data_IF_792542199430
#
_entry.id   IF_792542199430
#
_cell.length_a   1.000
_cell.length_b   1.000
_cell.length_c   1.000
_cell.angle_alpha   90.00
_cell.angle_beta   90.00
_cell.angle_gamma   90.00
#
_symmetry.space_group_name_H-M   'P 1'
#
loop_
_entity.id
_entity.type
_entity.pdbx_description
1 polymer ?
#
# COMPACT_ATOMS: atom_id res chain seq x y z
N UNK A 1 -52.24 -48.49 -43.15
CA UNK A 1 -51.93 -47.82 -42.71
C UNK A 1 -50.44 -47.67 -42.24
N UNK A 2 -50.51 -46.43 -42.97
CA UNK A 2 -49.64 -45.01 -42.15
C UNK A 2 -48.19 -45.08 -41.78
N UNK A 3 -47.99 -44.29 -42.79
CA UNK A 3 -46.07 -43.79 -42.64
C UNK A 3 -45.71 -43.28 -40.60
N UNK A 4 -44.74 -43.47 -40.50
CA UNK A 4 -44.08 -41.96 -39.67
C UNK A 4 -42.53 -42.43 -40.61
N UNK A 5 -42.08 -41.58 -41.42
CA UNK A 5 -40.79 -41.40 -41.92
C UNK A 5 -39.69 -40.85 -40.65
N UNK A 6 -38.99 -41.15 -40.03
CA UNK A 6 -38.13 -40.07 -39.27
C UNK A 6 -36.98 -40.28 -40.06
N UNK A 7 -36.73 -38.91 -40.64
CA UNK A 7 -35.86 -38.44 -40.99
C UNK A 7 -34.50 -37.83 -40.09
N UNK A 8 -33.70 -38.55 -39.73
CA UNK A 8 -32.41 -37.90 -39.35
C UNK A 8 -31.99 -37.09 -40.20
N UNK A 9 -31.45 -35.74 -39.81
CA UNK A 9 -30.92 -34.30 -40.75
C UNK A 9 -29.78 -34.80 -39.89
N UNK A 10 -28.23 -34.94 -40.37
CA UNK A 10 -27.38 -34.50 -39.96
C UNK A 10 -26.63 -32.91 -40.43
N UNK A 11 -27.03 -32.56 -39.49
CA UNK A 11 -26.57 -30.43 -39.00
C UNK A 11 -25.22 -30.39 -39.47
N UNK A 12 -24.36 -30.47 -40.02
CA UNK A 12 -22.77 -29.78 -40.31
C UNK A 12 -23.38 -28.55 -39.58
N UNK A 13 -22.79 -28.55 -38.29
CA UNK A 13 -22.41 -26.92 -37.80
C UNK A 13 -21.24 -26.63 -38.46
N UNK A 14 -21.21 -25.74 -38.83
CA UNK A 14 -19.74 -24.64 -39.47
C UNK A 14 -19.66 -24.00 -38.46
N UNK A 15 -18.96 -24.14 -37.44
CA UNK A 15 -18.23 -23.61 -35.85
C UNK A 15 -17.07 -22.09 -37.10
N UNK A 16 -17.84 -21.50 -37.02
CA UNK A 16 -16.85 -20.54 -37.87
C UNK A 16 -16.41 -19.65 -36.39
N UNK A 17 -15.50 -20.36 -36.11
CA UNK A 17 -14.98 -19.41 -34.56
C UNK A 17 -14.22 -18.12 -35.48
N UNK A 18 -14.33 -17.28 -35.19
CA UNK A 18 -13.42 -15.67 -35.15
C UNK A 18 -12.61 -15.88 -33.97
N UNK A 19 -11.29 -16.23 -34.35
CA UNK A 19 -10.04 -16.28 -33.62
C UNK A 19 -9.86 -14.92 -33.97
N UNK A 20 -10.59 -13.63 -32.61
CA UNK A 20 -10.07 -12.65 -32.36
C UNK A 20 -8.60 -12.67 -32.36
N UNK A 21 -7.71 -11.33 -32.65
CA UNK A 21 -6.17 -11.41 -32.26
C UNK A 21 -6.27 -11.07 -30.58
N UNK A 22 -5.69 -12.18 -30.20
CA UNK A 22 -5.48 -11.96 -28.26
C UNK A 22 -4.20 -10.89 -28.69
N UNK A 23 -5.14 -9.73 -28.03
CA UNK A 23 -3.74 -8.40 -28.08
C UNK A 23 -3.70 -9.14 -27.30
N UNK A 24 -1.85 -9.33 -27.30
CA UNK A 24 -1.08 -10.29 -26.26
C UNK A 24 -1.13 -8.81 -25.69
N UNK A 25 -1.83 -9.10 -24.12
CA UNK A 25 -1.69 -8.20 -22.96
C UNK A 25 -0.44 -8.42 -22.34
N UNK A 26 0.01 -7.28 -22.61
CA UNK A 26 1.95 -6.77 -21.96
C UNK A 26 1.29 -7.08 -20.56
N UNK A 27 1.96 -8.62 -20.04
CA UNK A 27 2.35 -8.54 -18.69
C UNK A 27 2.29 -7.22 -18.37
N UNK A 28 1.89 -6.37 -17.76
CA UNK A 28 2.31 -4.38 -17.03
C UNK A 28 2.45 -5.82 -15.75
N UNK A 29 3.88 -5.95 -15.46
CA UNK A 29 4.71 -6.31 -14.43
C UNK A 29 5.04 -4.64 -13.55
N UNK A 30 4.83 -4.59 -12.40
CA UNK A 30 5.63 -3.71 -11.79
C UNK A 30 6.77 -3.91 -11.48
N UNK A 31 7.76 -3.26 -11.96
CA UNK A 31 9.01 -3.18 -12.09
C UNK A 31 9.66 -2.55 -10.86
N UNK A 32 11.01 -3.03 -10.24
CA UNK A 32 11.67 -2.57 -8.57
C UNK A 32 11.61 -0.74 -9.39
N UNK A 33 12.00 -0.29 -10.26
CA UNK A 33 12.51 0.89 -10.53
C UNK A 33 11.24 1.80 -10.03
N UNK A 34 10.17 1.15 -10.46
CA UNK A 34 8.24 1.99 -10.40
C UNK A 34 8.25 1.97 -9.10
N UNK A 35 8.72 0.53 -8.29
CA UNK A 35 8.50 0.88 -7.05
C UNK A 35 9.10 1.32 -6.40
N UNK A 36 10.45 2.02 -6.34
CA UNK A 36 11.26 2.26 -5.76
C UNK A 36 10.91 4.00 -5.85
N UNK A 37 10.51 5.01 -7.14
CA UNK A 37 9.57 5.46 -7.64
C UNK A 37 8.33 6.05 -6.67
N UNK A 38 7.77 4.99 -5.98
CA UNK A 38 6.85 4.97 -5.31
C UNK A 38 6.84 5.34 -3.80
N UNK A 39 8.21 4.03 -3.26
CA UNK A 39 8.32 4.09 -1.86
C UNK A 39 10.32 4.19 -2.17
N UNK A 40 10.48 5.72 -2.22
CA UNK A 40 12.01 6.18 -2.56
C UNK A 40 13.08 5.63 -1.37
N UNK A 41 12.39 5.73 -0.02
CA UNK A 41 12.93 5.36 1.20
C UNK A 41 13.39 3.49 1.17
N UNK A 42 12.55 2.40 0.24
CA UNK A 42 12.93 1.42 -0.13
C UNK A 42 14.14 0.81 -0.89
N UNK A 43 15.03 1.81 -1.13
CA UNK A 43 16.04 1.84 -1.96
C UNK A 43 16.95 1.04 -0.93
N UNK A 44 16.91 1.11 0.34
CA UNK A 44 17.82 0.44 1.22
C UNK A 44 16.88 0.57 2.81
N UNK A 45 17.25 -1.09 3.49
CA UNK A 45 16.50 -0.87 4.87
C UNK A 45 18.17 -0.53 5.65
N UNK A 46 17.63 0.91 5.82
CA UNK A 46 18.88 1.57 6.67
C UNK A 46 17.32 2.07 7.82
N UNK A 47 16.88 0.99 8.48
CA UNK A 47 16.17 1.90 9.83
C UNK A 47 16.69 2.27 10.73
N UNK A 48 16.00 3.87 10.74
CA UNK A 48 16.70 5.06 11.39
C UNK A 48 16.37 4.51 12.97
N UNK A 49 16.01 3.31 13.36
CA UNK A 49 15.65 2.48 14.78
C UNK A 49 15.90 1.36 14.42
N UNK A 50 17.11 0.73 15.17
CA UNK A 50 17.48 -0.75 14.51
C UNK A 50 16.80 -1.48 15.39
N UNK A 51 15.74 -1.32 16.19
CA UNK A 51 14.57 -2.06 16.48
C UNK A 51 13.79 -2.72 15.67
N UNK A 52 13.85 -2.07 14.66
CA UNK A 52 12.67 -2.60 13.65
C UNK A 52 13.63 -3.23 12.50
N UNK A 53 14.74 -3.45 12.02
CA UNK A 53 15.26 -4.00 11.17
C UNK A 53 14.49 -5.53 10.34
N UNK A 54 14.36 -6.16 11.50
CA UNK A 54 13.42 -6.86 10.92
C UNK A 54 12.37 -7.06 10.25
N UNK A 55 11.81 -5.67 10.39
CA UNK A 55 10.13 -5.44 9.44
C UNK A 55 10.60 -4.84 8.14
N UNK A 56 11.63 -4.20 7.85
CA UNK A 56 12.08 -3.58 6.35
C UNK A 56 12.44 -4.59 5.79
N UNK A 57 11.66 -3.86 4.18
CA UNK A 57 12.22 -4.39 3.20
C UNK A 57 12.79 -3.47 1.91
N UNK A 58 13.23 -3.91 1.27
CA UNK A 58 13.77 -2.94 0.14
C UNK A 58 12.39 -3.09 -1.26
N UNK A 59 12.72 -2.49 -2.00
CA UNK A 59 11.52 -2.50 -3.12
C UNK A 59 12.20 -3.96 -3.55
N UNK A 60 13.83 -4.33 -4.02
CA UNK A 60 13.93 -5.21 -4.67
C UNK A 60 13.63 -6.56 -3.69
N UNK A 61 13.05 -7.19 -2.81
CA UNK A 61 12.71 -8.04 -1.55
C UNK A 61 11.35 -7.94 -1.58
N UNK A 62 10.63 -7.06 -1.93
CA UNK A 62 9.18 -6.56 -2.15
C UNK A 62 8.70 -6.91 -2.93
N UNK A 63 8.77 -6.64 -4.80
CA UNK A 63 8.47 -7.01 -5.78
C UNK A 63 8.02 -8.15 -6.27
N UNK A 64 8.78 -9.25 -5.54
CA UNK A 64 8.58 -10.52 -6.09
C UNK A 64 7.56 -11.05 -5.21
N UNK A 65 7.17 -10.82 -4.26
CA UNK A 65 5.86 -11.15 -3.12
C UNK A 65 4.74 -10.90 -3.66
N UNK A 66 4.56 -8.85 -4.02
CA UNK A 66 4.08 -8.00 -4.46
C UNK A 66 3.43 -8.63 -5.95
N UNK A 67 4.35 -9.00 -6.29
CA UNK A 67 3.87 -9.47 -7.84
C UNK A 67 3.37 -10.53 -7.57
N UNK A 68 3.38 -11.96 -7.34
CA UNK A 68 2.43 -13.10 -6.57
C UNK A 68 1.61 -12.47 -5.54
N UNK A 69 0.92 -11.85 -5.00
CA UNK A 69 0.16 -11.82 -4.45
C UNK A 69 -0.80 -10.77 -5.21
N UNK A 70 -0.47 -10.07 -6.31
CA UNK A 70 -1.37 -9.42 -7.61
C UNK A 70 -1.59 -10.38 -8.66
N UNK A 71 -1.10 -11.81 -8.40
CA UNK A 71 -1.56 -13.02 -9.64
C UNK A 71 -2.57 -13.79 -8.69
N UNK A 72 -1.90 -14.03 -7.81
CA UNK A 72 -3.42 -14.97 -6.92
C UNK A 72 -4.41 -14.18 -6.89
N UNK A 73 -4.57 -12.83 -6.35
CA UNK A 73 -6.24 -12.50 -6.46
C UNK A 73 -6.38 -11.10 -7.73
N UNK A 74 -5.50 -11.20 -8.55
CA UNK A 74 -6.40 -10.98 -10.10
C UNK A 74 -6.14 -9.41 -9.94
N UNK A 75 -4.68 -9.27 -9.58
CA UNK A 75 -4.99 -7.50 -9.64
C UNK A 75 -4.14 -7.11 -11.25
N UNK A 76 -5.31 -6.40 -11.76
CA UNK A 76 -4.95 -6.54 -13.47
C UNK A 76 -4.73 -5.14 -14.07
N UNK A 77 -5.15 -4.07 -13.05
CA UNK A 77 -5.34 -2.75 -13.93
C UNK A 77 -4.43 -2.27 -13.42
N UNK A 78 -4.32 -0.97 -14.17
CA UNK A 78 -3.27 0.26 -13.09
C UNK A 78 -3.69 0.83 -12.22
N UNK A 79 -4.86 0.91 -12.58
CA UNK A 79 -5.36 1.70 -11.11
C UNK A 79 -5.67 0.91 -9.81
N UNK A 80 -5.71 -0.52 -9.80
CA UNK A 80 -6.11 -1.37 -8.36
C UNK A 80 -4.24 -1.39 -7.78
N UNK A 81 -3.20 -1.22 -8.79
CA UNK A 81 -2.01 -1.48 -8.61
C UNK A 81 -1.56 -0.26 -7.90
N UNK A 82 -2.13 1.02 -8.52
CA UNK A 82 -1.79 2.66 -8.25
C UNK A 82 -2.22 2.45 -6.56
N UNK A 83 -3.35 2.54 -6.49
CA UNK A 83 -3.95 1.98 -5.11
C UNK A 83 -3.71 1.14 -4.02
N UNK A 84 -3.14 0.26 -4.38
CA UNK A 84 -2.61 -0.91 -3.40
C UNK A 84 -1.18 -0.47 -2.88
N UNK A 85 -0.46 -0.31 -4.33
CA UNK A 85 1.02 0.13 -3.75
C UNK A 85 1.03 0.81 -3.05
N UNK A 86 0.11 2.46 -3.39
CA UNK A 86 0.11 3.90 -2.24
C UNK A 86 -0.23 3.13 -0.96
N UNK A 87 -1.45 2.59 -0.84
CA UNK A 87 -1.69 2.12 0.56
C UNK A 87 -0.44 1.53 0.98
N UNK A 88 -0.13 0.99 0.34
CA UNK A 88 0.83 0.04 1.47
C UNK A 88 2.22 0.55 1.42
N UNK A 89 2.80 1.45 0.39
CA UNK A 89 4.12 2.70 0.51
C UNK A 89 3.28 3.75 2.12
N UNK A 90 2.21 3.90 1.99
CA UNK A 90 2.12 5.31 2.99
C UNK A 90 1.72 4.48 4.49
N UNK A 91 1.14 3.30 4.46
CA UNK A 91 0.81 2.50 5.66
C UNK A 91 1.93 1.91 6.54
N UNK A 92 2.85 1.81 5.99
CA UNK A 92 4.36 1.31 6.39
C UNK A 92 5.14 2.29 6.45
N UNK A 93 5.30 3.28 6.11
CA UNK A 93 6.16 4.15 5.78
C UNK A 93 7.31 3.68 4.98
N UNK A 94 6.56 3.53 3.93
CA UNK A 94 7.57 2.85 2.25
C UNK A 94 8.69 1.55 3.10
N UNK A 95 7.79 0.83 3.35
CA UNK A 95 7.91 -0.56 3.71
C UNK A 95 9.21 -1.10 4.81
N UNK A 96 9.26 -0.10 5.76
CA UNK A 96 9.98 0.13 6.96
C UNK A 96 9.57 -1.18 8.10
N UNK A 97 7.82 -0.87 8.19
CA UNK A 97 7.32 -1.79 9.39
C UNK A 97 6.08 -2.41 8.49
N UNK A 98 6.03 -3.88 9.27
CA UNK A 98 4.79 -4.15 9.03
C UNK A 98 4.15 -4.41 10.21
N UNK A 99 4.79 -4.19 11.32
CA UNK A 99 3.84 -4.02 12.99
C UNK A 99 3.38 -2.23 12.90
N UNK A 100 2.31 -2.39 13.40
CA UNK A 100 2.14 -1.12 14.25
C UNK A 100 2.95 -0.91 15.71
N UNK A 101 3.67 0.68 15.17
CA UNK A 101 4.32 0.91 16.77
C UNK A 101 4.00 2.44 17.07
N UNK A 102 3.16 3.34 16.03
CA UNK A 102 2.83 4.25 16.79
C UNK A 102 1.44 4.82 16.44
N UNK A 103 0.67 5.97 17.45
CA UNK A 103 1.58 5.30 18.88
C UNK A 103 0.59 4.75 19.30
N UNK A 104 2.15 4.05 20.00
CA UNK A 104 1.42 2.91 20.73
C UNK A 104 1.54 1.39 20.34
N UNK A 105 1.76 0.45 20.54
CA UNK A 105 1.88 -0.80 20.29
C UNK A 105 0.06 -1.32 20.37
N UNK A 106 -0.36 -1.74 18.83
CA UNK A 106 -2.01 -1.91 18.92
C UNK A 106 -1.25 -3.65 18.66
N UNK A 107 -1.34 -4.07 19.10
CA UNK A 107 -1.24 -6.19 19.24
C UNK A 107 -2.08 -6.77 18.19
N UNK A 108 -1.38 -7.19 17.15
CA UNK A 108 -1.80 -7.73 15.98
C UNK A 108 -2.36 -6.42 14.52
N UNK A 109 -1.89 -5.56 14.82
CA UNK A 109 -2.25 -4.61 13.94
C UNK A 109 -0.97 -4.70 13.55
N UNK A 110 -0.95 -4.62 12.20
CA UNK A 110 -0.01 -4.51 10.42
C UNK A 110 -0.42 -5.04 9.46
N UNK A 111 0.81 -6.47 8.87
CA UNK A 111 1.30 -6.36 7.59
C UNK A 111 0.48 -5.06 6.77
N UNK A 112 1.03 -5.20 5.15
CA UNK A 112 1.46 -3.90 4.59
C UNK A 112 0.59 -3.11 4.35
N UNK A 113 -0.23 -3.24 4.43
CA UNK A 113 -1.65 -2.00 4.57
C UNK A 113 -2.11 -1.60 6.11
N UNK A 114 -1.58 -2.01 7.09
CA UNK A 114 -1.41 -1.63 8.63
C UNK A 114 -2.74 -1.57 9.27
N UNK A 115 -3.26 -3.29 8.36
CA UNK A 115 -5.04 -3.43 8.75
C UNK A 115 -4.87 -3.74 10.20
N UNK A 116 -6.49 -3.57 10.68
CA UNK A 116 -6.97 -4.02 12.16
C UNK A 116 -6.15 -5.93 12.48
N UNK A 117 -6.20 -6.10 13.64
CA UNK A 117 -5.78 -7.34 14.24
C UNK A 117 -7.01 -8.21 14.28
N UNK A 118 -8.53 -7.80 13.58
CA UNK A 118 -9.08 -8.95 13.26
C UNK A 118 -9.12 -9.39 12.12
N UNK A 119 -9.14 -8.09 10.89
CA UNK A 119 -8.59 -8.48 9.81
C UNK A 119 -7.25 -9.49 9.19
N UNK A 120 -6.20 -9.42 10.13
CA UNK A 120 -5.27 -10.65 10.50
C UNK A 120 -5.33 -11.71 10.86
N UNK A 121 -6.41 -11.87 11.18
CA UNK A 121 -7.21 -12.99 12.23
C UNK A 121 -7.95 -13.62 10.76
N UNK A 122 -9.04 -13.23 10.31
CA UNK A 122 -9.69 -13.34 9.53
C UNK A 122 -8.74 -13.42 8.09
N UNK A 123 -7.54 -13.13 7.66
CA UNK A 123 -6.45 -13.15 6.75
C UNK A 123 -6.12 -14.66 7.07
N UNK A 124 -5.50 -14.53 8.00
CA UNK A 124 -4.05 -16.05 8.37
C UNK A 124 -5.39 -16.95 8.42
N UNK A 125 -7.01 -16.77 8.78
CA UNK A 125 -7.58 -17.96 8.66
C UNK A 125 -8.27 -18.63 7.00
N UNK A 126 -7.57 -17.85 6.58
CA UNK A 126 -7.94 -17.61 4.83
C UNK A 126 -7.02 -18.60 4.21
N UNK A 127 -5.58 -18.69 4.92
CA UNK A 127 -4.33 -19.48 4.76
C UNK A 127 -4.20 -20.73 4.50
N UNK A 128 -4.70 -21.72 3.89
CA UNK A 128 -4.63 -22.97 4.24
C UNK A 128 -3.24 -23.53 4.63
N UNK A 129 -1.83 -23.29 4.31
CA UNK A 129 -1.02 -23.23 5.08
C UNK A 129 -0.56 -22.67 7.14
N UNK A 130 -1.94 -21.98 7.17
CA UNK A 130 -1.78 -21.59 8.62
C UNK A 130 -2.91 -22.54 9.37
N UNK A 131 -3.57 -22.90 8.56
CA UNK A 131 -4.70 -24.15 9.36
C UNK A 131 -4.00 -25.02 10.92
N UNK A 132 -4.89 -24.69 11.91
CA UNK A 132 -4.55 -25.01 12.96
C UNK A 132 -3.58 -24.40 13.65
N UNK A 133 -2.61 -23.13 13.31
CA UNK A 133 -2.04 -22.29 13.82
C UNK A 133 -2.29 -21.02 14.07
N UNK A 134 -3.53 -20.53 13.94
CA UNK A 134 -4.41 -18.99 14.06
C UNK A 134 -5.05 -19.50 15.16
N UNK A 135 -4.93 -18.71 16.19
CA UNK A 135 -5.56 -18.38 17.68
C UNK A 135 -5.95 -16.65 17.68
N UNK A 136 -6.88 -16.91 17.96
CA UNK A 136 -7.72 -15.31 17.56
C UNK A 136 -7.88 -14.90 19.31
N UNK A 137 -7.02 -15.34 20.59
CA UNK A 137 -7.19 -14.57 21.68
C UNK A 137 -5.19 -14.32 21.63
N UNK A 138 -4.70 -14.62 20.48
CA UNK A 138 -3.26 -13.82 20.58
C UNK A 138 -2.66 -13.25 18.96
N UNK A 139 -3.55 -12.33 19.21
CA UNK A 139 -3.22 -11.41 17.65
C UNK A 139 -2.42 -11.10 17.13
N UNK A 140 -1.36 -10.99 18.48
CA UNK A 140 0.19 -10.48 17.58
C UNK A 140 0.71 -12.09 17.31
N UNK A 141 0.83 -12.75 18.17
CA UNK A 141 1.07 -14.17 17.14
C UNK A 141 0.13 -14.50 15.87
N UNK A 142 -0.98 -14.36 15.94
CA UNK A 142 -1.12 -14.25 14.52
C UNK A 142 -0.40 -13.59 13.15
N UNK A 143 -0.39 -12.37 13.66
CA UNK A 143 0.55 -11.13 13.04
C UNK A 143 2.11 -11.58 13.08
N UNK A 144 2.73 -12.23 13.29
CA UNK A 144 3.75 -13.31 13.38
C UNK A 144 3.70 -14.23 12.81
N UNK A 145 2.77 -14.73 12.38
CA UNK A 145 2.77 -15.67 11.68
C UNK A 145 2.31 -15.23 10.00
N UNK A 146 2.07 -14.17 9.82
CA UNK A 146 1.53 -13.38 8.61
C UNK A 146 2.87 -12.46 8.37
N UNK A 147 3.81 -12.03 8.72
CA UNK A 147 4.77 -10.93 8.71
C UNK A 147 5.98 -12.68 8.02
N UNK A 148 6.12 -13.76 8.94
CA UNK A 148 6.91 -14.55 8.66
C UNK A 148 7.47 -15.05 7.44
N UNK A 149 6.15 -14.98 6.68
CA UNK A 149 6.26 -15.30 5.04
C UNK A 149 6.01 -14.12 4.14
N UNK A 150 7.24 -13.08 3.46
CA UNK A 150 6.75 -12.42 2.71
C UNK A 150 5.90 -12.25 1.37
N UNK A 151 4.93 -13.70 1.43
CA UNK A 151 3.82 -13.55 0.47
C UNK A 151 2.75 -13.12 1.25
N UNK A 152 2.48 -13.65 2.45
CA UNK A 152 1.34 -13.64 3.60
C UNK A 152 1.58 -12.04 3.71
N UNK A 153 2.71 -11.96 4.06
CA UNK A 153 2.67 -10.18 4.60
C UNK A 153 2.87 -8.63 3.65
N UNK A 154 3.20 -9.23 2.43
CA UNK A 154 2.98 -8.18 1.03
C UNK A 154 1.57 -8.57 0.28
N UNK A 155 0.69 -10.06 0.78
CA UNK A 155 -0.63 -10.23 -0.01
C UNK A 155 -1.74 -9.50 1.28
N UNK A 156 -1.16 -8.71 2.25
CA UNK A 156 -2.44 -8.19 3.15
C UNK A 156 -3.23 -7.53 2.28
N UNK A 157 -2.73 -6.50 1.67
CA UNK A 157 -3.47 -4.88 1.31
C UNK A 157 -4.37 -5.83 0.14
N UNK A 158 -3.98 -6.84 -0.73
CA UNK A 158 -4.72 -7.52 -2.27
C UNK A 158 -5.58 -8.19 -1.15
N UNK A 159 -5.43 -9.38 -0.49
CA UNK A 159 -6.14 -10.08 0.26
C UNK A 159 -7.53 -8.85 0.95
N UNK A 160 -7.03 -8.06 2.09
CA UNK A 160 -8.09 -6.92 2.43
C UNK A 160 -9.19 -6.40 0.96
N UNK A 161 -8.70 -5.87 -0.12
CA UNK A 161 -9.17 -5.64 -0.84
C UNK A 161 -10.59 -6.51 -1.69
N UNK A 162 -9.88 -7.90 -2.39
CA UNK A 162 -11.01 -8.58 -2.21
C UNK A 162 -11.96 -9.10 -1.66
N UNK A 163 -11.72 -9.16 -0.14
CA UNK A 163 -12.55 -9.63 0.42
C UNK A 163 -12.80 -9.06 1.73
N UNK A 164 -12.70 -7.47 1.88
CA UNK A 164 -13.37 -6.74 2.40
C UNK A 164 -14.04 -5.36 1.76
N UNK A 165 -13.75 -5.23 0.59
CA UNK A 165 -14.58 -4.14 -0.40
C UNK A 165 -15.64 -5.23 -1.06
N UNK A 166 -16.76 -4.43 -1.11
CA UNK A 166 -17.52 -4.81 -2.14
C UNK A 166 -17.11 -5.04 -3.35
N UNK A 167 -18.01 -6.02 -4.22
CA UNK A 167 -17.64 -5.80 -5.80
C UNK A 167 -18.05 -4.86 -6.77
N UNK A 168 -18.76 -3.85 -6.38
CA UNK A 168 -18.64 -2.38 -6.99
C UNK A 168 -17.56 -1.20 -6.39
N UNK A 169 -17.22 -1.82 -4.93
CA UNK A 169 -16.19 -0.59 -4.97
C UNK A 169 -14.50 -1.37 -5.85
N UNK A 170 -14.52 -2.33 -5.84
CA UNK A 170 -13.70 -3.58 -6.78
C UNK A 170 -13.60 -2.45 -8.26
N UNK A 171 -14.98 -2.98 -8.88
CA UNK A 171 -15.34 -2.75 -9.91
C UNK A 171 -14.92 -0.90 -10.14
N UNK A 172 -15.04 -0.19 -9.48
CA UNK A 172 -15.11 1.12 -9.44
C UNK A 172 -13.59 1.47 -9.03
N UNK A 173 -12.97 0.54 -8.41
CA UNK A 173 -11.45 1.19 -8.44
C UNK A 173 -10.58 0.72 -9.30
N UNK A 174 -10.90 -0.52 -10.22
CA UNK A 174 -10.29 -1.04 -11.42
C UNK A 174 -10.78 0.00 -12.26
N UNK A 175 -11.99 0.56 -12.62
CA UNK A 175 -12.05 1.26 -14.02
C UNK A 175 -11.65 2.70 -13.68
N UNK A 176 -12.23 3.00 -11.97
CA UNK A 176 -11.78 4.75 -12.08
C UNK A 176 -10.48 5.16 -12.19
N UNK A 177 -10.51 6.18 -11.40
CA UNK A 177 -9.18 7.30 -11.35
C UNK A 177 -9.33 7.76 -9.53
N UNK A 178 -8.79 9.22 -9.71
CA UNK A 178 -8.49 9.45 -8.51
C UNK A 178 -9.96 9.26 -7.55
N UNK A 179 -11.12 9.86 -7.88
CA UNK A 179 -12.34 9.95 -7.34
C UNK A 179 -12.86 8.51 -6.31
N UNK A 180 -12.54 7.13 -7.41
CA UNK A 180 -12.85 6.11 -7.08
C UNK A 180 -11.63 5.65 -6.40
N UNK A 181 -10.39 5.77 -6.37
CA UNK A 181 -9.27 5.61 -5.08
C UNK A 181 -9.86 6.36 -4.05
N UNK A 182 -9.83 7.32 -4.19
CA UNK A 182 -10.28 8.38 -2.72
C UNK A 182 -11.31 7.65 -1.94
N UNK A 183 -12.70 6.92 -2.74
CA UNK A 183 -13.81 6.45 -2.23
C UNK A 183 -13.39 5.12 -1.68
N UNK A 184 -12.23 4.54 -2.13
CA UNK A 184 -11.84 2.82 -1.52
C UNK A 184 -10.96 3.15 -0.13
N UNK A 185 -10.33 4.57 0.11
CA UNK A 185 -9.64 4.79 1.01
C UNK A 185 -10.95 5.32 2.34
N UNK A 186 -11.55 6.14 1.80
CA UNK A 186 -13.06 6.34 2.60
C UNK A 186 -13.65 5.32 2.99
N UNK A 187 -14.19 4.46 1.98
CA UNK A 187 -15.58 4.06 2.57
C UNK A 187 -15.11 2.55 2.11
N UNK A 188 -14.13 1.87 1.85
CA UNK A 188 -13.72 0.95 2.29
C UNK A 188 -12.30 0.51 3.20
N UNK A 189 -11.34 1.05 2.93
CA UNK A 189 -10.66 1.03 4.07
C UNK A 189 -10.72 1.45 5.36
N UNK A 190 -11.91 2.84 5.22
CA UNK A 190 -12.61 3.03 6.62
C UNK A 190 -11.36 4.20 7.03
N UNK A 191 -10.80 5.62 6.13
CA UNK A 191 -9.55 6.04 6.84
C UNK A 191 -9.95 7.26 6.14
N UNK A 192 -8.85 8.40 6.56
CA UNK A 192 -9.03 9.56 5.52
C UNK A 192 -7.79 9.89 4.55
N UNK A 193 -7.83 10.70 3.68
CA UNK A 193 -7.13 10.96 2.35
C UNK A 193 -5.45 11.37 3.42
N UNK A 194 -5.57 12.09 4.27
CA UNK A 194 -4.53 12.89 4.86
C UNK A 194 -3.13 12.27 4.61
N UNK A 195 -2.33 12.82 3.76
CA UNK A 195 -0.74 12.40 3.08
C UNK A 195 -1.04 11.26 2.10
N UNK A 196 -2.07 10.48 1.98
CA UNK A 196 -2.65 9.42 1.06
C UNK A 196 -2.00 9.66 -0.62
N UNK A 197 -2.46 11.15 -0.90
CA UNK A 197 -2.92 11.02 -2.01
C UNK A 197 -1.63 11.79 -3.13
N UNK A 198 -0.57 12.55 -1.87
CA UNK A 198 0.69 12.44 -2.71
C UNK A 198 0.87 10.91 -3.48
N UNK A 199 1.35 9.98 -2.32
CA UNK A 199 1.82 8.64 -2.98
C UNK A 199 0.82 7.71 -3.71
N UNK A 200 -0.38 8.32 -3.97
CA UNK A 200 -1.32 7.92 -5.12
C UNK A 200 -0.81 8.20 -6.18
N UNK A 201 -0.88 9.35 -6.46
CA UNK A 201 -0.91 10.30 -7.24
C UNK A 201 0.70 10.15 -8.05
N UNK A 202 1.77 9.61 -7.35
CA UNK A 202 3.10 9.06 -8.09
C UNK A 202 2.89 7.71 -8.39
N UNK A 203 2.09 6.93 -7.69
CA UNK A 203 2.07 5.61 -8.17
C UNK A 203 1.18 5.61 -10.14
N UNK A 204 0.09 6.19 -9.56
CA UNK A 204 -0.57 6.36 -10.52
C UNK A 204 -0.03 7.13 -11.81
N UNK A 205 0.41 7.93 -11.99
CA UNK A 205 2.22 8.42 -13.00
C UNK A 205 2.86 7.37 -13.46
N UNK A 206 3.47 7.11 -12.43
CA UNK A 206 4.54 5.76 -12.49
C UNK A 206 3.80 4.55 -13.27
N UNK A 207 3.10 3.78 -12.82
CA UNK A 207 2.42 2.74 -13.33
C UNK A 207 1.68 3.16 -14.84
N UNK A 208 1.17 4.46 -15.18
CA UNK A 208 0.59 4.36 -16.43
C UNK A 208 1.75 5.14 -17.24
N UNK A 209 2.61 5.63 -16.67
CA UNK A 209 3.93 6.23 -17.81
C UNK A 209 4.39 4.62 -18.51
N UNK A 210 4.17 3.34 -17.91
CA UNK A 210 5.00 2.23 -18.14
C UNK A 210 4.33 1.84 -19.06
N UNK A 211 3.50 1.80 -20.00
CA UNK A 211 2.56 1.44 -21.08
C UNK A 211 2.83 1.50 -21.99
N UNK A 212 4.20 2.38 -22.30
CA UNK A 212 4.81 2.47 -23.66
C UNK A 212 6.42 3.00 -23.53
N UNK A 213 7.70 2.37 -23.39
CA UNK A 213 8.70 2.68 -23.46
C UNK A 213 9.37 1.41 -23.93
N UNK A 214 8.61 0.71 -25.17
CA UNK A 214 9.99 0.11 -25.89
C UNK A 214 9.54 0.10 -27.60
N UNK A 215 10.33 0.71 -28.22
CA UNK A 215 10.77 1.03 -29.47
C UNK A 215 9.97 2.00 -30.41
N UNK A 216 11.06 2.20 -31.28
CA UNK A 216 10.62 3.49 -32.71
C UNK A 216 10.18 4.95 -32.19
N UNK A 217 11.27 6.03 -32.60
CA UNK A 217 11.79 6.04 -33.54
C UNK A 217 13.15 7.20 -33.87
N UNK A 218 13.83 6.99 -33.85
CA UNK A 218 15.08 8.30 -34.77
C UNK A 218 14.80 7.75 -36.42
N UNK A 219 13.84 8.41 -36.66
CA UNK A 219 14.41 8.56 -38.44
C UNK A 219 13.99 10.39 -38.81
N UNK A 220 15.26 10.77 -39.03
CA UNK A 220 15.58 11.81 -40.18
C UNK A 220 16.33 12.72 -39.96
N UNK A 221 17.51 12.10 -40.57
CA UNK A 221 18.68 13.47 -41.24
C UNK A 221 19.72 12.55 -42.17
N UNK A 222 19.31 13.01 -43.70
CA UNK A 222 19.66 13.10 -44.35
C UNK A 222 21.12 12.52 -44.59
N UNK A 223 21.70 11.51 -45.56
CA UNK A 223 22.42 11.86 -47.10
C UNK A 223 24.01 11.94 -46.85
N UNK A 224 24.52 11.11 -46.76
CA UNK A 224 25.58 10.74 -47.69
C UNK A 224 26.84 11.88 -47.54
N UNK A 225 28.20 11.19 -47.99
CA UNK A 225 28.61 10.21 -48.85
C UNK A 225 29.73 8.95 -48.23
N UNK A 226 30.17 8.25 -49.44
CA UNK A 226 31.25 6.99 -49.31
C UNK A 226 32.78 7.63 -48.60
N UNK A 227 33.32 6.90 -47.80
CA UNK A 227 35.31 7.00 -47.85
C UNK A 227 35.20 5.62 -47.46
N UNK A 228 36.16 4.60 -48.10
CA UNK A 228 36.91 3.26 -47.97
C UNK A 228 37.84 3.31 -46.82
N UNK A 229 37.95 2.68 -46.09
CA UNK A 229 39.41 2.46 -45.90
C UNK A 229 39.02 0.78 -44.79
N UNK A 230 39.68 -0.09 -45.91
CA UNK A 230 39.96 -2.12 -45.28
C UNK A 230 41.13 -2.10 -44.08
N UNK A 231 41.28 -2.37 -42.66
CA UNK A 231 41.71 -3.25 -42.35
C UNK A 231 41.00 -4.39 -41.52
N UNK A 232 41.71 -5.25 -41.29
CA UNK A 232 41.42 -7.27 -41.37
C UNK A 232 41.73 -7.39 -39.66
N UNK A 233 40.72 -8.29 -39.47
CA UNK A 233 40.48 -9.63 -38.69
C UNK A 233 41.43 -9.46 -36.84
N UNK A 234 41.16 -10.02 -36.02
CA UNK A 234 40.83 -11.45 -36.34
C UNK A 234 39.97 -12.04 -35.60
N UNK A 235 38.96 -13.35 -36.11
CA UNK A 235 37.91 -13.78 -35.45
C UNK A 235 38.25 -14.62 -34.10
N UNK A 236 37.22 -14.23 -33.26
CA UNK A 236 37.58 -15.69 -32.25
C UNK A 236 36.67 -17.00 -32.45
N UNK A 237 37.06 -17.66 -32.68
CA UNK A 237 36.24 -19.15 -32.70
C UNK A 237 36.38 -19.89 -31.11
N UNK A 238 35.36 -19.49 -30.87
CA UNK A 238 34.66 -20.89 -29.45
C UNK A 238 34.40 -22.25 -30.00
N UNK A 239 34.72 -22.96 -30.74
CA UNK A 239 34.01 -24.52 -30.38
C UNK A 239 33.45 -24.83 -29.05
N UNK A 240 32.51 -25.06 -29.50
CA UNK A 240 31.77 -25.98 -28.15
C UNK A 240 32.60 -27.79 -27.65
N UNK A 241 32.75 -28.38 -26.66
CA UNK A 241 32.49 -30.17 -26.20
C UNK A 241 33.03 -30.13 -24.76
N UNK A 242 33.29 -31.33 -24.25
CA UNK A 242 31.97 -31.92 -23.45
C UNK A 242 31.92 -32.62 -22.01
N UNK A 243 30.84 -32.95 -21.61
CA UNK A 243 30.97 -34.28 -21.04
C UNK A 243 31.34 -34.17 -19.38
N UNK A 244 30.01 -35.09 -18.67
CA UNK A 244 30.44 -35.58 -16.83
C UNK A 244 30.97 -36.40 -17.41
N UNK A 245 31.72 -37.21 -16.52
CA UNK A 245 30.85 -38.04 -15.15
C UNK A 245 30.76 -37.95 -13.91
N UNK A 246 29.59 -38.45 -13.43
CA UNK A 246 28.86 -39.80 -12.74
C UNK A 246 28.98 -40.12 -11.35
N UNK A 247 28.48 -39.81 -10.20
CA UNK A 247 27.91 -41.04 -8.85
C UNK A 247 28.92 -40.95 -8.20
N UNK A 248 28.33 -41.22 -6.86
CA UNK A 248 27.19 -41.70 -6.57
C UNK A 248 27.01 -41.41 -4.41
N UNK A 249 25.79 -41.52 -4.32
CA UNK A 249 24.91 -41.40 -2.87
C UNK A 249 25.60 -41.25 -1.97
N UNK A 250 25.65 -41.47 -0.90
CA UNK A 250 25.53 -41.83 0.23
C UNK A 250 24.23 -41.63 1.04
N UNK A 251 24.24 -43.22 1.52
CA UNK A 251 22.94 -43.69 2.25
C UNK A 251 23.61 -44.08 3.84
N UNK A 252 22.80 -43.34 4.83
CA UNK A 252 23.21 -44.07 5.61
C UNK A 252 21.98 -43.82 6.99
N UNK A 253 21.33 -44.76 7.11
CA UNK A 253 19.98 -44.93 7.92
C UNK A 253 19.89 -44.62 9.38
N UNK A 254 18.77 -44.44 10.33
CA UNK A 254 19.66 -44.00 11.93
C UNK A 254 19.88 -45.45 12.62
N UNK A 255 20.35 -45.25 14.49
CA UNK A 255 20.41 -45.84 15.03
C UNK A 255 18.76 -45.94 15.54
N UNK A 256 18.02 -46.66 15.92
CA UNK A 256 17.25 -47.16 16.96
C UNK A 256 18.20 -47.22 18.28
N UNK A 257 16.53 -47.38 19.21
CA UNK A 257 17.06 -48.15 21.00
C UNK A 257 18.16 -47.75 21.47
N UNK A 258 17.35 -47.06 23.09
CA UNK A 258 17.51 -47.71 24.07
C UNK A 258 16.30 -47.02 24.73
N UNK A 259 15.69 -47.97 25.50
CA UNK A 259 14.75 -47.69 27.01
C UNK A 259 15.70 -47.41 28.22
N UNK A 260 15.68 -46.25 28.95
CA UNK A 260 15.83 -46.53 30.62
C UNK A 260 14.91 -45.80 31.13
N UNK A 261 13.75 -46.44 32.01
CA UNK A 261 13.27 -45.66 32.85
C UNK A 261 14.27 -45.73 33.93
N UNK A 262 13.98 -44.25 34.88
CA UNK A 262 14.37 -43.76 35.83
C UNK A 262 13.16 -42.73 36.25
N UNK A 263 12.64 -43.05 37.51
CA UNK A 263 11.93 -42.81 38.33
C UNK A 263 12.81 -41.76 39.37
N UNK A 264 12.69 -40.24 39.05
CA UNK A 264 12.93 -39.45 40.67
C UNK A 264 12.11 -38.68 40.97
N UNK A 265 11.26 -39.11 42.10
CA UNK A 265 10.66 -38.56 42.91
C UNK A 265 11.43 -37.64 43.24
N UNK A 266 11.02 -35.88 42.78
CA UNK A 266 11.27 -34.87 43.89
C UNK A 266 10.50 -33.69 44.58
N UNK A 267 9.70 -33.95 45.04
CA UNK A 267 9.44 -32.36 46.06
C UNK A 267 8.51 -31.45 45.33
N UNK A 268 7.86 -31.16 45.78
CA UNK A 268 6.88 -30.34 45.94
C UNK A 268 7.68 -29.27 46.50
N UNK A 269 7.65 -27.73 46.09
CA UNK A 269 8.30 -26.61 46.86
C UNK A 269 7.22 -25.89 47.15
N UNK A 270 7.02 -25.59 48.32
CA UNK A 270 5.50 -25.10 48.76
C UNK A 270 5.85 -23.34 48.49
N UNK A 271 5.09 -22.89 47.97
CA UNK A 271 5.31 -21.03 47.96
C UNK A 271 4.91 -20.38 49.11
N UNK A 272 5.78 -19.85 49.42
CA UNK A 272 5.40 -18.82 50.65
C UNK A 272 4.83 -18.08 51.03
N UNK A 273 4.25 -18.34 52.59
CA UNK A 273 2.99 -17.40 53.17
C UNK A 273 2.81 -15.53 52.61
N UNK A 274 1.68 -15.75 51.89
CA UNK A 274 1.06 -14.16 51.89
C UNK A 274 1.24 -13.40 53.27
N UNK A 275 1.98 -11.80 53.40
CA UNK A 275 1.89 -11.10 54.44
C UNK A 275 0.83 -10.95 54.51
N UNK A 276 -0.34 -11.15 55.50
CA UNK A 276 -1.42 -10.51 55.58
C UNK A 276 -1.77 -9.30 55.84
N UNK A 277 -2.56 -7.99 55.44
CA UNK A 277 -2.68 -6.91 55.61
C UNK A 277 -3.81 -6.97 56.38
N UNK A 278 -3.72 -6.21 57.75
CA UNK A 278 -5.03 -6.43 58.58
C UNK A 278 -6.46 -4.82 57.89
N UNK A 279 -7.60 -5.40 57.49
CA UNK A 279 -8.33 -4.75 57.29
C UNK A 279 -8.57 -3.34 58.59
N UNK A 280 -8.40 -2.07 57.81
CA UNK A 280 -8.81 -1.10 58.82
C UNK A 280 -10.26 -0.55 58.23
N UNK A 281 -11.05 -0.58 59.68
CA UNK A 281 -12.67 0.33 59.55
C UNK A 281 -12.86 1.26 58.92
N UNK A 282 -13.54 1.84 58.64
CA UNK A 282 -14.43 3.00 57.69
C UNK A 282 -14.72 3.87 59.42
N UNK A 283 -14.15 5.43 58.89
CA UNK A 283 -14.75 6.45 59.73
C UNK A 283 -15.03 7.41 59.13
N UNK A 284 -15.41 8.66 59.18
CA UNK A 284 -16.67 9.14 58.74
C UNK A 284 -16.48 10.63 57.83
N UNK A 285 -17.85 10.85 56.80
CA UNK A 285 -17.70 11.88 55.95
C UNK A 285 -18.14 13.29 57.62
N UNK A 286 -17.05 14.44 56.80
CA UNK A 286 -17.34 15.07 57.69
C UNK A 286 -17.06 16.49 57.26
N UNK A 287 -18.24 17.14 56.68
CA UNK A 287 -18.78 18.41 55.85
C UNK A 287 -17.90 19.60 56.15
N UNK A 288 -17.43 20.57 55.47
CA UNK A 288 -16.96 21.64 55.80
C UNK A 288 -16.79 22.54 54.58
N UNK A 289 -16.90 23.93 54.21
CA UNK A 289 -17.76 25.14 54.10
C UNK A 289 -17.49 25.93 52.83
N UNK A 290 -18.41 26.06 51.88
CA UNK A 290 -17.91 26.67 50.84
C UNK A 290 -18.10 28.49 51.10
N UNK A 291 -17.48 29.48 50.23
CA UNK A 291 -18.03 31.00 49.97
C UNK A 291 -16.22 31.67 50.39
N UNK A 292 -16.49 32.82 49.40
CA UNK A 292 -17.13 33.41 48.40
C UNK A 292 -16.79 34.01 47.20
N UNK A 293 -17.68 33.96 46.45
CA UNK A 293 -17.83 34.73 45.08
C UNK A 293 -17.44 36.20 44.72
N UNK A 294 -16.86 36.36 43.56
CA UNK A 294 -17.05 38.04 43.00
C UNK A 294 -15.91 38.84 42.51
N UNK A 295 -16.08 39.23 41.41
CA UNK A 295 -16.62 39.47 39.95
C UNK A 295 -15.78 39.96 39.03
N UNK A 296 -16.45 39.13 37.82
CA UNK A 296 -15.29 39.94 36.29
C UNK A 296 -15.53 40.97 35.90
N UNK A 297 -14.77 41.44 35.24
CA UNK A 297 -15.11 41.79 33.71
C UNK A 297 -14.52 40.72 32.73
N UNK A 298 -15.55 40.45 31.47
CA UNK A 298 -16.29 40.86 30.25
C UNK A 298 -15.09 40.57 29.08
N UNK A 299 -14.71 39.70 28.51
CA UNK A 299 -15.48 39.87 27.07
C UNK A 299 -15.24 38.55 26.74
N UNK A 300 -16.54 37.88 26.20
CA UNK A 300 -17.14 37.55 25.36
C UNK A 300 -16.32 36.68 24.03
N UNK A 301 -17.12 35.45 24.76
CA UNK A 301 -18.05 34.39 23.56
C UNK A 301 -17.38 34.34 21.96
N UNK A 302 -17.30 32.96 21.41
CA UNK A 302 -17.92 31.94 21.91
C UNK A 302 -17.87 30.74 20.68
N UNK A 303 -17.96 29.66 21.17
CA UNK A 303 -18.30 28.13 19.99
C UNK A 303 -16.99 27.74 18.84
N UNK A 304 -16.65 26.72 19.26
CA UNK A 304 -16.37 25.80 18.07
C UNK A 304 -17.55 25.46 17.63
N UNK A 305 -17.34 25.97 15.73
CA UNK A 305 -17.91 24.80 15.02
C UNK A 305 -16.59 24.17 14.28
N UNK A 306 -17.08 22.80 13.94
CA UNK A 306 -16.46 22.31 12.42
C UNK A 306 -16.83 22.82 11.40
N UNK A 307 -15.97 23.02 10.49
CA UNK A 307 -15.86 23.63 9.38
C UNK A 307 -14.89 22.43 8.09
N UNK A 308 -15.73 21.89 7.57
CA UNK A 308 -15.62 20.99 6.25
C UNK A 308 -14.22 21.83 5.46
N UNK A 309 -13.29 20.75 5.43
CA UNK A 309 -12.19 20.73 4.35
C UNK A 309 -12.99 19.86 3.28
N UNK A 310 -13.60 20.30 2.54
CA UNK A 310 -13.95 19.98 1.10
C UNK A 310 -13.72 20.47 0.44
N UNK A 311 -12.93 20.08 -0.53
CA UNK A 311 -13.26 20.01 -2.13
C UNK A 311 -12.98 21.51 -2.90
N UNK A 312 -12.44 21.33 -4.61
CA UNK A 312 -12.78 22.74 -5.17
C UNK A 312 -14.34 22.99 -5.18
N UNK A 313 -14.44 24.79 -4.81
CA UNK A 313 -15.65 25.28 -5.27
C UNK A 313 -16.24 26.19 -4.60
N UNK A 314 -15.47 26.78 -3.21
CA UNK A 314 -15.74 28.02 -2.56
C UNK A 314 -14.89 29.43 -3.17
N UNK A 315 -15.30 30.41 -3.33
CA UNK A 315 -13.62 31.78 -3.74
C UNK A 315 -13.20 31.65 -2.25
N UNK A 316 -11.56 31.34 -3.08
CA UNK A 316 -10.91 31.13 -1.60
C UNK A 316 -10.78 32.94 -1.76
N UNK A 317 -10.66 33.43 -0.15
CA UNK A 317 -10.37 34.64 0.12
C UNK A 317 -9.01 34.96 0.30
N UNK A 318 -8.50 36.51 0.29
CA UNK A 318 -6.77 36.77 0.40
C UNK A 318 -6.99 36.24 1.95
N UNK A 319 -5.76 35.58 2.08
CA UNK A 319 -5.47 34.94 3.35
C UNK A 319 -4.38 36.24 4.05
N UNK A 320 -3.58 36.18 5.29
CA UNK A 320 -2.55 37.13 5.55
C UNK A 320 -2.56 36.55 7.28
N UNK A 321 -1.11 36.48 7.76
CA UNK A 321 -0.56 36.02 9.20
C UNK A 321 0.01 34.49 8.81
N UNK A 322 0.60 34.24 9.57
CA UNK A 322 0.49 32.56 9.29
C UNK A 322 -0.14 31.76 8.96
N UNK A 323 0.63 31.15 8.26
CA UNK A 323 -0.53 30.04 7.52
C UNK A 323 0.59 28.39 8.33
N UNK A 324 -1.18 27.13 8.07
CA UNK A 324 -0.83 26.20 8.60
C UNK A 324 0.71 24.88 8.04
N UNK A 325 0.66 25.12 6.98
CA UNK A 325 1.75 24.25 6.17
C UNK A 325 2.12 24.53 5.09
N UNK A 326 3.82 24.87 5.22
CA UNK A 326 4.71 25.36 4.66
C UNK A 326 4.70 25.02 3.42
N UNK A 327 4.00 25.70 2.21
CA UNK A 327 4.56 25.18 0.83
C UNK A 327 2.61 25.51 0.00
N UNK A 328 1.77 25.88 0.90
CA UNK A 328 0.75 25.74 0.63
C UNK A 328 0.36 26.82 -0.65
N UNK A 329 -0.53 26.80 -1.37
CA UNK A 329 -0.97 27.66 -2.31
C UNK A 329 -2.32 27.80 -1.52
N UNK A 330 -2.87 29.34 -2.32
CA UNK A 330 -4.24 29.57 -2.02
C UNK A 330 -4.86 29.98 -3.54
N UNK A 331 -5.35 29.73 -4.61
CA UNK A 331 -5.69 30.58 -5.53
C UNK A 331 -6.97 31.03 -5.05
N UNK A 332 -7.43 32.15 -5.77
CA UNK A 332 -8.31 33.51 -4.77
C UNK A 332 -9.39 33.34 -5.63
N UNK A 333 -8.82 33.43 -6.87
CA UNK A 333 -10.29 34.12 -7.89
C UNK A 333 -9.73 33.47 -9.19
N UNK A 334 -9.21 32.45 -8.93
CA UNK A 334 -8.56 31.71 -10.58
C UNK A 334 -7.20 32.82 -11.35
N UNK A 335 -7.41 34.22 -10.72
CA UNK A 335 -6.57 35.17 -11.66
C UNK A 335 -5.36 35.32 -10.32
N UNK A 336 -5.52 35.49 -9.81
CA UNK A 336 -4.73 36.05 -8.18
C UNK A 336 -4.09 34.72 -7.39
N UNK A 337 -3.32 34.24 -6.72
CA UNK A 337 -2.36 33.46 -5.93
C UNK A 337 -1.74 33.81 -4.94
N UNK A 338 -1.34 32.80 -3.82
CA UNK A 338 -0.76 33.46 -2.41
C UNK A 338 -0.01 31.81 -2.22
N UNK A 339 1.14 32.09 -1.76
CA UNK A 339 2.19 30.85 -1.00
C UNK A 339 2.32 31.05 0.77
N UNK A 340 2.22 29.97 1.14
CA UNK A 340 2.73 29.90 2.42
C UNK A 340 4.12 29.84 2.08
N UNK A 341 4.97 30.49 2.90
CA UNK A 341 6.69 30.85 2.72
C UNK A 341 7.04 31.83 4.16
N UNK A 342 7.92 30.47 4.64
CA UNK A 342 8.99 31.15 5.71
C UNK A 342 7.83 31.42 7.12
N UNK A 343 6.73 30.43 6.94
CA UNK A 343 5.45 30.30 7.78
C UNK A 343 4.23 31.44 7.48
N UNK A 344 4.49 32.21 6.90
CA UNK A 344 2.95 33.05 6.55
C UNK A 344 3.01 33.23 4.84
N UNK A 345 1.55 33.68 5.50
CA UNK A 345 1.09 33.99 3.52
C UNK A 345 1.71 34.94 2.78
N UNK A 346 2.06 34.99 1.79
CA UNK A 346 2.76 36.13 0.51
C UNK A 346 1.58 37.02 0.30
N UNK A 347 2.45 38.08 -0.37
CA UNK A 347 1.14 39.08 -0.91
C UNK A 347 0.71 38.28 -1.81
N UNK A 348 -0.53 38.84 -2.40
CA UNK A 348 -1.38 38.12 -3.80
C UNK A 348 -0.37 38.48 -4.83
N UNK A 349 -0.19 37.71 -6.00
CA UNK A 349 0.34 37.56 -7.08
C UNK A 349 -0.60 37.04 -8.14
N UNK A 350 -0.47 37.90 -9.51
CA UNK A 350 -1.67 37.54 -10.43
C UNK A 350 -0.53 36.20 -11.00
N UNK A 351 -2.06 35.26 -11.58
CA UNK A 351 -1.57 33.82 -12.03
C UNK A 351 -0.55 34.55 -13.67
N UNK A 352 -0.02 34.12 -14.44
CA UNK A 352 0.55 34.26 -15.74
C UNK A 352 -0.21 34.79 -16.46
N UNK A 353 0.16 35.76 -17.43
CA UNK A 353 -1.23 36.10 -18.48
C UNK A 353 -1.35 34.34 -19.54
N UNK A 354 -2.96 34.66 -19.65
CA UNK A 354 -3.17 33.70 -20.70
C UNK A 354 -3.41 32.21 -19.88
N UNK A 355 -3.06 32.42 -18.53
CA UNK A 355 -3.40 31.25 -17.65
C UNK A 355 -4.31 31.40 -16.40
N UNK A 356 -5.22 30.52 -15.91
CA UNK A 356 -6.04 30.59 -14.57
C UNK A 356 -5.72 29.30 -13.54
N UNK A 357 -5.69 29.51 -12.24
CA UNK A 357 -5.56 28.61 -11.27
C UNK A 357 -6.75 27.65 -11.02
N UNK A 358 -7.04 26.82 -10.38
CA UNK A 358 -7.92 26.33 -9.63
C UNK A 358 -8.24 26.56 -8.29
N UNK A 359 -9.65 27.52 -8.42
CA UNK A 359 -9.83 28.07 -6.96
C UNK A 359 -9.84 26.87 -5.99
N UNK A 360 -9.18 27.82 -4.82
CA UNK A 360 -8.97 27.08 -3.69
C UNK A 360 -7.38 26.38 -2.90
N UNK A 361 -7.44 26.08 -1.57
CA UNK A 361 -6.37 26.19 -0.72
C UNK A 361 -5.66 24.31 -1.38
N UNK A 362 -4.21 23.96 -1.85
CA UNK A 362 -3.86 23.12 -1.70
C UNK A 362 -2.12 23.28 -1.66
N UNK A 363 -1.44 21.85 -1.90
CA UNK A 363 0.00 21.83 -1.40
C UNK A 363 0.47 21.96 -3.50
N UNK A 364 -0.09 22.06 -3.99
CA UNK A 364 0.12 22.78 -5.66
C UNK A 364 -0.85 23.36 -5.96
N UNK A 365 -0.25 24.21 -6.79
CA UNK A 365 -1.18 25.13 -7.70
C UNK A 365 -1.43 24.90 -9.21
N UNK A 366 -2.53 24.14 -9.34
CA UNK A 366 -3.17 23.35 -10.43
C UNK A 366 -2.96 24.93 -11.38
N UNK A 367 -2.53 24.84 -12.90
CA UNK A 367 -3.00 26.12 -13.72
C UNK A 367 -3.08 25.39 -15.21
N UNK A 368 -4.16 25.92 -15.62
CA UNK A 368 -4.56 25.75 -17.00
C UNK A 368 -4.77 27.27 -17.91
N UNK A 369 -5.57 26.97 -18.70
CA UNK A 369 -5.13 28.10 -19.76
C UNK A 369 -6.41 28.81 -19.83
N UNK A 370 -6.48 29.69 -19.71
CA UNK A 370 -7.58 30.33 -19.14
C UNK A 370 -8.53 30.55 -20.66
N UNK A 371 -9.76 30.39 -20.71
CA UNK A 371 -10.79 30.13 -21.97
C UNK A 371 -11.44 31.75 -23.11
N UNK A 372 -10.60 32.01 -24.25
CA UNK A 372 -9.76 33.21 -24.98
C UNK A 372 -11.52 33.93 -25.18
#
# INVERSE_FOLDING_TARGET
>A
MLFFNLLFAAGVHLDLTLALPRHARRDIATTVDQLLAIAPAASSCNPATAQFANECATAEQAIGPISQSFDQYKIVTTNERAALLSLMAFETGEFKFDVHHFPGPNPGQGTRNMQNPQFNIEYADSIASLNGKVDPADPAGVLALLTADPILDFGSAVWFLRNKCTQAQQDALANGGQAEWEAFITDCVGTTLEGRQATYSIAFKVLSSGGGAASSAVSSILSAPSTSSTTPFPSFTFSPTPASPTTPPSSLSPPALTSSTTFMTSLMTTPPPVPTVPASTPEPLISTPAAPSTPSPTTSLAASPSALRTSPSAPASVLSGVCTFEGDWNCIDGRTWQRCAAGMWTAVMPVADGTMCAVGQGDDLTVYSAPA
#
